data_IF_295101682737
#
_entry.id   IF_295101682737
#
_cell.length_a   1.000
_cell.length_b   1.000
_cell.length_c   1.000
_cell.angle_alpha   90.00
_cell.angle_beta   90.00
_cell.angle_gamma   90.00
#
_symmetry.space_group_name_H-M   'P 1'
#
loop_
_entity.id
_entity.type
_entity.pdbx_description
1 polymer ?
#
# COMPACT_ATOMS: atom_id res chain seq x y z
N UNK A 1 -23.39 13.08 4.18
CA UNK A 1 -22.75 13.81 2.57
C UNK A 1 -22.14 12.86 1.63
N UNK A 2 -22.30 13.40 0.16
CA UNK A 2 -21.91 12.49 -0.96
C UNK A 2 -20.75 11.77 -0.45
N UNK A 3 -19.43 13.29 -0.80
CA UNK A 3 -17.78 12.83 -1.05
C UNK A 3 -17.74 11.86 0.25
N UNK A 4 -17.65 11.60 1.64
CA UNK A 4 -17.69 10.93 2.66
C UNK A 4 -18.23 9.44 2.29
N UNK A 5 -19.17 8.91 1.94
CA UNK A 5 -19.18 7.85 0.88
C UNK A 5 -18.62 6.74 -0.08
N UNK A 6 -18.31 8.12 -1.26
CA UNK A 6 -17.23 8.11 -1.94
C UNK A 6 -16.11 7.51 -1.34
N UNK A 7 -15.70 8.45 -0.65
CA UNK A 7 -14.21 8.34 0.47
C UNK A 7 -13.88 6.73 1.35
N UNK A 8 -15.00 6.76 1.63
CA UNK A 8 -14.98 5.04 2.29
C UNK A 8 -15.50 3.86 1.62
N UNK A 9 -15.78 4.39 0.25
CA UNK A 9 -16.23 2.90 -0.54
C UNK A 9 -14.76 2.91 -1.29
N UNK A 10 -14.06 4.07 -1.61
CA UNK A 10 -12.48 4.38 -1.76
C UNK A 10 -11.59 3.41 -1.24
N UNK A 11 -11.77 3.81 -0.16
CA UNK A 11 -10.58 3.21 1.14
C UNK A 11 -10.90 1.52 1.39
N UNK A 12 -12.35 1.02 0.78
CA UNK A 12 -12.67 -0.55 0.89
C UNK A 12 -11.68 -1.46 -0.15
N UNK A 13 -11.58 -0.56 -1.49
CA UNK A 13 -11.55 -1.15 -2.58
C UNK A 13 -9.75 -1.27 -2.84
N UNK A 14 -8.94 0.01 -1.92
CA UNK A 14 -7.43 0.10 -1.91
C UNK A 14 -7.27 -0.72 -1.04
N UNK A 15 -7.95 -0.95 -0.15
CA UNK A 15 -7.42 -2.29 1.26
C UNK A 15 -7.49 -3.65 0.63
N UNK A 16 -8.72 -3.80 0.24
CA UNK A 16 -8.90 -5.44 -0.76
C UNK A 16 -7.88 -5.64 -1.61
N UNK A 17 -8.14 -4.77 -2.99
CA UNK A 17 -7.35 -5.40 -4.21
C UNK A 17 -5.97 -5.59 -4.00
N UNK A 18 -5.54 -4.91 -3.17
CA UNK A 18 -3.75 -5.15 -2.82
C UNK A 18 -3.54 -6.20 -2.30
N UNK A 19 -4.63 -6.72 -1.26
CA UNK A 19 -4.66 -7.70 -0.24
C UNK A 19 -5.32 -9.12 -0.71
N UNK A 20 -5.94 -8.64 -1.78
CA UNK A 20 -6.32 -10.13 -2.45
C UNK A 20 -5.06 -10.86 -3.29
N UNK A 21 -4.89 -9.67 -4.18
CA UNK A 21 -3.88 -10.05 -5.26
C UNK A 21 -2.45 -10.83 -5.12
N UNK A 22 -2.10 -9.91 -3.51
CA UNK A 22 -0.79 -10.72 -3.04
C UNK A 22 -0.90 -11.85 -2.36
N UNK A 23 -2.34 -12.31 -1.88
CA UNK A 23 -2.48 -13.71 -1.16
C UNK A 23 -2.88 -14.41 -2.65
N UNK A 24 -3.56 -13.81 -3.17
CA UNK A 24 -3.32 -14.84 -4.88
C UNK A 24 -2.38 -15.28 -5.20
N UNK A 25 -1.31 -14.74 -5.15
CA UNK A 25 0.32 -14.96 -5.70
C UNK A 25 1.01 -15.95 -4.81
N UNK A 26 1.00 -15.77 -3.40
CA UNK A 26 1.41 -16.81 -2.94
C UNK A 26 0.76 -18.26 -2.75
N UNK A 27 -0.44 -17.76 -2.68
CA UNK A 27 -1.19 -18.92 -2.91
C UNK A 27 -0.77 -19.47 -4.40
N UNK A 28 -0.63 -19.18 -5.31
CA UNK A 28 0.08 -19.74 -6.68
C UNK A 28 1.28 -19.77 -6.28
N UNK A 29 1.97 -19.19 -5.61
CA UNK A 29 3.54 -20.19 -5.25
C UNK A 29 3.84 -21.31 -4.34
N UNK A 30 3.00 -21.46 -3.53
CA UNK A 30 2.90 -22.52 -2.53
C UNK A 30 2.02 -23.83 -3.27
N UNK A 31 1.24 -23.47 -4.23
CA UNK A 31 0.22 -24.36 -4.29
C UNK A 31 0.29 -24.76 -5.85
N UNK A 32 1.41 -24.36 -6.26
CA UNK A 32 2.27 -24.46 -8.27
C UNK A 32 1.91 -25.67 -8.72
N UNK A 33 1.70 -27.17 -8.18
CA UNK A 33 1.55 -28.21 -8.83
C UNK A 33 0.03 -27.97 -9.09
N UNK A 34 -0.39 -27.32 -8.97
CA UNK A 34 -2.08 -27.20 -9.15
C UNK A 34 -1.93 -26.77 -11.11
N UNK A 35 -0.91 -26.33 -11.48
CA UNK A 35 -0.59 -25.56 -12.81
C UNK A 35 0.26 -26.18 -13.61
N UNK A 36 0.66 -27.25 -13.29
CA UNK A 36 2.07 -27.65 -13.52
C UNK A 36 1.62 -28.14 -15.61
N UNK A 37 0.33 -28.50 -15.34
CA UNK A 37 -0.20 -28.94 -16.84
C UNK A 37 -0.96 -28.17 -17.64
N UNK A 38 -1.05 -26.95 -17.41
CA UNK A 38 -2.01 -25.65 -17.92
C UNK A 38 -1.00 -24.80 -18.80
N UNK A 39 -1.46 -24.01 -19.32
CA UNK A 39 -0.53 -22.72 -19.61
C UNK A 39 -0.10 -21.55 -19.04
N UNK A 40 -0.81 -21.43 -17.33
CA UNK A 40 -0.38 -21.19 -16.51
C UNK A 40 0.79 -21.76 -15.51
N UNK A 41 1.62 -22.56 -15.92
CA UNK A 41 2.71 -22.97 -15.39
C UNK A 41 3.42 -21.91 -14.90
N UNK A 42 4.22 -22.46 -13.35
CA UNK A 42 4.58 -21.33 -12.81
C UNK A 42 6.06 -21.27 -12.73
N UNK A 43 6.99 -20.65 -12.93
CA UNK A 43 7.86 -20.28 -12.95
C UNK A 43 8.57 -21.02 -11.83
N UNK A 44 9.76 -21.30 -12.42
CA UNK A 44 10.96 -21.93 -11.01
C UNK A 44 10.89 -21.17 -9.41
N UNK A 45 11.03 -19.44 -10.13
CA UNK A 45 11.78 -18.51 -9.19
C UNK A 45 10.38 -18.11 -8.38
N UNK A 46 9.23 -18.43 -8.98
CA UNK A 46 7.97 -18.11 -7.64
C UNK A 46 7.29 -19.62 -7.70
N UNK A 47 7.89 -20.54 -7.52
CA UNK A 47 7.45 -21.65 -6.53
C UNK A 47 7.93 -21.52 -5.10
N UNK A 48 7.44 -21.83 -4.37
CA UNK A 48 8.16 -22.05 -2.99
C UNK A 48 7.09 -22.99 -2.13
N UNK A 49 7.72 -23.53 -1.27
CA UNK A 49 6.87 -24.56 -0.35
C UNK A 49 5.97 -23.93 0.56
N UNK A 50 5.08 -24.43 1.47
CA UNK A 50 4.16 -24.04 2.44
C UNK A 50 4.63 -22.78 3.28
N UNK A 51 4.63 -21.90 2.96
CA UNK A 51 4.95 -20.25 3.80
C UNK A 51 3.52 -19.85 4.54
N UNK A 52 4.23 -19.14 5.37
CA UNK A 52 3.44 -18.06 6.28
C UNK A 52 4.07 -16.79 6.26
N UNK A 53 4.75 -15.86 4.87
CA UNK A 53 5.51 -14.83 4.98
C UNK A 53 5.61 -13.50 5.66
N UNK A 54 4.18 -13.71 6.43
CA UNK A 54 4.12 -12.67 7.65
C UNK A 54 4.32 -13.33 8.81
N UNK A 55 5.22 -14.37 9.38
CA UNK A 55 5.48 -14.92 10.54
C UNK A 55 7.06 -15.21 10.01
N UNK A 56 7.00 -16.23 8.64
CA UNK A 56 8.36 -16.89 8.20
C UNK A 56 9.26 -15.90 7.47
N UNK A 57 8.58 -14.98 6.84
CA UNK A 57 9.58 -14.48 5.92
C UNK A 57 10.32 -15.44 4.86
N UNK A 58 9.92 -16.09 4.85
CA UNK A 58 10.15 -17.52 3.90
C UNK A 58 10.50 -17.00 2.65
N UNK A 59 9.35 -16.34 2.15
CA UNK A 59 9.21 -15.54 0.40
C UNK A 59 9.19 -14.44 0.47
N UNK A 60 9.67 -13.38 -0.15
CA UNK A 60 9.76 -11.78 -0.48
C UNK A 60 8.38 -11.63 -1.05
N UNK A 61 7.40 -10.76 -0.75
CA UNK A 61 6.61 -9.70 -1.75
C UNK A 61 6.84 -10.32 -3.04
N UNK A 62 7.69 -9.42 -3.90
CA UNK A 62 8.36 -9.00 -4.90
C UNK A 62 8.56 -10.46 -6.04
N UNK A 63 9.14 -11.64 -4.83
CA UNK A 63 9.41 -13.06 -5.52
C UNK A 63 8.51 -13.65 -5.95
N UNK A 64 7.15 -13.70 -4.88
CA UNK A 64 5.81 -13.79 -5.24
C UNK A 64 4.91 -13.15 -6.10
N UNK A 65 4.77 -12.33 -6.50
CA UNK A 65 4.58 -11.56 -7.45
C UNK A 65 5.50 -11.10 -9.17
N UNK A 66 5.80 -11.58 -8.80
CA UNK A 66 6.67 -10.67 -10.38
C UNK A 66 7.17 -11.66 -11.36
N UNK A 67 6.93 -13.42 -11.04
CA UNK A 67 7.09 -14.34 -11.82
C UNK A 67 5.56 -14.55 -12.50
N UNK A 68 5.82 -14.76 -13.74
CA UNK A 68 4.31 -15.98 -14.31
C UNK A 68 4.31 -16.88 -13.84
N UNK A 69 2.86 -16.98 -13.53
CA UNK A 69 1.68 -16.06 -14.09
C UNK A 69 1.42 -15.18 -12.99
N UNK A 70 1.64 -14.86 -11.85
CA UNK A 70 1.64 -14.27 -11.06
C UNK A 70 1.78 -12.76 -11.57
N UNK A 71 3.03 -12.13 -12.12
CA UNK A 71 2.93 -10.96 -12.06
C UNK A 71 1.11 -10.31 -13.34
N UNK A 72 0.58 -11.28 -13.99
CA UNK A 72 -0.68 -11.01 -14.44
C UNK A 72 -1.54 -10.67 -13.73
N UNK A 73 -1.54 -10.86 -11.94
CA UNK A 73 -2.61 -10.82 -11.12
C UNK A 73 -2.29 -9.53 -10.60
N UNK A 74 -1.04 -9.75 -10.20
CA UNK A 74 0.09 -8.15 -9.50
C UNK A 74 -0.48 -7.05 -10.32
N UNK A 75 0.22 -7.12 -11.35
CA UNK A 75 0.31 -6.01 -12.18
C UNK A 75 -0.69 -5.31 -12.55
N UNK A 76 -2.02 -5.56 -12.69
CA UNK A 76 -3.42 -4.75 -13.11
C UNK A 76 -3.97 -4.23 -11.39
N UNK A 77 -3.63 -5.32 -10.62
CA UNK A 77 -4.26 -4.96 -9.52
C UNK A 77 -3.34 -3.59 -8.67
N UNK A 78 -2.33 -3.54 -8.97
CA UNK A 78 -1.41 -2.28 -8.16
C UNK A 78 -2.01 -0.82 -9.17
N UNK A 79 -2.13 -0.98 -10.67
CA UNK A 79 -2.60 0.22 -11.36
C UNK A 79 -3.55 0.25 -11.40
N UNK A 80 -4.92 -0.37 -10.77
CA UNK A 80 -6.03 -0.13 -9.94
C UNK A 80 -5.94 0.30 -8.65
N UNK A 81 -5.53 -0.37 -8.26
CA UNK A 81 -5.14 0.27 -6.86
C UNK A 81 -4.55 1.79 -6.79
N UNK A 82 -3.30 2.01 -7.72
CA UNK A 82 -2.90 3.86 -7.88
C UNK A 82 -4.08 4.39 -8.25
N UNK A 83 -4.57 3.94 -9.20
CA UNK A 83 -5.64 4.89 -9.96
C UNK A 83 -6.76 5.42 -8.73
N UNK A 84 -7.51 4.19 -7.83
CA UNK A 84 -7.93 4.46 -6.60
C UNK A 84 -7.34 5.46 -5.41
N UNK A 85 -5.92 4.97 -5.20
CA UNK A 85 -5.48 6.39 -4.80
C UNK A 85 -5.46 7.48 -5.32
N UNK A 86 -5.28 8.36 -6.47
CA UNK A 86 -5.43 9.20 -7.12
C UNK A 86 -6.71 10.08 -6.47
N UNK A 87 -7.78 9.00 -7.12
CA UNK A 87 -8.74 9.37 -6.39
C UNK A 87 -9.54 10.01 -5.06
N UNK A 88 -8.74 8.87 -4.13
CA UNK A 88 -8.62 8.73 -2.88
C UNK A 88 -8.46 10.50 -1.85
N UNK A 89 -6.81 10.64 -2.67
CA UNK A 89 -6.42 11.97 -2.20
C UNK A 89 -6.84 12.77 -2.56
N UNK A 90 -7.56 13.25 -3.87
CA UNK A 90 -8.12 14.25 -4.70
C UNK A 90 -10.03 14.26 -3.45
N UNK A 91 -10.21 13.13 -3.37
CA UNK A 91 -11.55 13.36 -2.76
C UNK A 91 -11.25 14.25 -1.35
N UNK A 92 -10.33 13.65 -0.20
CA UNK A 92 -10.17 13.75 0.79
C UNK A 92 -9.49 15.36 1.02
N UNK A 93 -8.60 16.24 -0.41
CA UNK A 93 -8.53 17.28 -0.49
C UNK A 93 -9.65 17.92 -0.51
N UNK A 94 -10.84 17.83 -1.53
CA UNK A 94 -11.64 18.78 -1.01
C UNK A 94 -13.07 18.46 0.32
N UNK A 95 -12.50 17.43 1.61
CA UNK A 95 -13.51 17.31 2.27
C UNK A 95 -12.78 18.30 2.78
N UNK A 96 -11.76 18.30 3.27
CA UNK A 96 -10.30 19.25 4.16
C UNK A 96 -11.07 21.09 3.58
N UNK A 97 -10.74 21.11 2.47
CA UNK A 97 -10.95 22.22 1.96
C UNK A 97 -12.91 22.46 2.34
N UNK A 98 -13.50 22.14 2.29
CA UNK A 98 -15.34 21.93 2.86
C UNK A 98 -14.92 22.31 4.22
N UNK A 99 -14.39 21.96 4.95
CA UNK A 99 -14.67 21.66 6.62
C UNK A 99 -13.87 22.99 6.95
N UNK A 100 -13.10 23.44 6.29
CA UNK A 100 -12.01 25.13 6.44
C UNK A 100 -12.47 25.84 6.15
N UNK A 101 -13.72 26.09 5.26
CA UNK A 101 -14.30 27.04 4.09
C UNK A 101 -13.30 27.49 3.26
N UNK A 102 -12.33 26.93 2.32
CA UNK A 102 -10.77 27.33 1.82
C UNK A 102 -11.40 26.63 0.61
N UNK A 103 -11.42 27.52 -0.43
CA UNK A 103 -11.55 27.76 -1.59
C UNK A 103 -10.36 26.89 -2.50
N UNK A 104 -10.33 25.81 -2.90
CA UNK A 104 -8.84 25.09 -3.68
C UNK A 104 -7.44 24.99 -3.88
N UNK A 105 -7.29 24.99 -2.56
CA UNK A 105 -6.48 24.99 -1.85
C UNK A 105 -6.13 23.13 -1.84
N UNK A 106 -4.56 23.22 -2.28
CA UNK A 106 -4.09 21.70 -2.39
C UNK A 106 -3.10 21.28 -1.26
N UNK A 107 -3.45 20.76 -0.52
CA UNK A 107 -2.95 20.35 0.76
C UNK A 107 -1.66 19.51 0.39
N UNK A 108 -0.25 19.38 1.16
CA UNK A 108 0.97 18.49 1.17
C UNK A 108 0.25 17.16 1.03
N UNK A 109 -0.43 16.77 1.97
CA UNK A 109 -0.94 15.40 1.69
C UNK A 109 -1.63 15.09 0.59
N UNK A 110 -2.40 15.87 0.09
CA UNK A 110 -2.82 15.82 -1.42
C UNK A 110 -1.86 15.32 -2.42
N UNK A 111 -0.83 15.72 -2.66
CA UNK A 111 0.96 16.50 -3.48
C UNK A 111 1.42 14.99 -3.10
N UNK A 112 1.56 14.50 -1.83
CA UNK A 112 2.85 13.62 -1.82
C UNK A 112 1.32 12.26 -1.73
N UNK A 113 0.18 12.35 -1.63
CA UNK A 113 -0.55 11.05 -2.16
C UNK A 113 -0.42 10.68 -3.41
N UNK A 114 -0.76 12.00 -4.72
CA UNK A 114 -0.97 11.66 -5.88
C UNK A 114 0.69 10.78 -6.37
N UNK A 115 1.74 11.44 -6.14
CA UNK A 115 3.26 11.10 -5.88
C UNK A 115 2.85 9.72 -5.57
N UNK A 116 2.64 9.38 -4.68
CA UNK A 116 2.65 7.86 -3.82
C UNK A 116 1.92 7.08 -5.20
N UNK A 117 0.47 7.48 -5.43
CA UNK A 117 0.06 6.52 -6.60
C UNK A 117 0.78 6.46 -7.96
N UNK A 118 1.30 7.77 -8.34
CA UNK A 118 2.31 7.52 -9.44
C UNK A 118 3.73 6.68 -9.55
N UNK A 119 4.02 6.66 -8.29
CA UNK A 119 5.14 5.61 -7.88
C UNK A 119 4.78 3.99 -7.85
N UNK A 120 3.62 3.56 -7.63
CA UNK A 120 2.42 2.79 -7.28
C UNK A 120 2.70 2.32 -8.65
N UNK A 121 1.80 3.13 -9.57
CA UNK A 121 1.77 2.70 -11.39
C UNK A 121 3.18 2.26 -11.76
N UNK A 122 3.98 3.12 -11.69
CA UNK A 122 5.54 2.99 -12.15
C UNK A 122 5.89 1.82 -11.55
N UNK A 123 6.25 1.41 -10.50
CA UNK A 123 6.74 -0.13 -9.61
C UNK A 123 5.82 -0.92 -10.51
N UNK A 124 4.77 -1.28 -10.46
CA UNK A 124 4.06 -2.12 -11.49
C UNK A 124 4.51 -2.73 -12.80
N UNK A 125 4.33 -1.35 -13.32
CA UNK A 125 5.25 -1.25 -14.78
C UNK A 125 6.36 -1.91 -15.26
N UNK A 126 7.16 -1.44 -14.27
CA UNK A 126 8.66 -2.02 -13.86
C UNK A 126 8.95 -3.46 -13.36
N UNK A 127 7.85 -3.63 -12.57
CA UNK A 127 7.82 -5.06 -12.39
C UNK A 127 7.90 -6.87 -13.47
N UNK A 128 9.11 -7.49 -12.97
CA UNK A 128 8.93 -8.56 -14.23
C UNK A 128 9.91 -8.26 -15.55
N UNK A 129 10.23 -7.29 -15.59
CA UNK A 129 10.58 -6.80 -16.64
C UNK A 129 12.78 -7.13 -16.20
N UNK A 130 12.84 -8.20 -17.27
CA UNK A 130 14.02 -8.59 -17.10
C UNK A 130 14.79 -8.37 -18.03
N UNK A 131 15.52 -6.88 -17.97
CA UNK A 131 16.07 -6.43 -18.64
C UNK A 131 17.37 -6.20 -17.35
N UNK A 132 18.54 -6.51 -17.85
CA UNK A 132 19.82 -6.75 -17.10
C UNK A 132 20.92 -5.82 -17.00
N UNK A 133 20.08 -4.42 -17.35
CA UNK A 133 20.95 -3.48 -17.35
C UNK A 133 20.45 -2.74 -15.85
N UNK A 134 21.86 -2.87 -14.72
CA UNK A 134 22.04 -2.53 -13.62
C UNK A 134 21.03 -1.27 -13.09
N UNK A 135 20.98 -0.20 -13.84
CA UNK A 135 20.67 0.94 -14.04
C UNK A 135 18.70 0.71 -13.52
N UNK A 136 18.11 -0.16 -14.35
CA UNK A 136 16.45 -1.27 -13.83
C UNK A 136 16.68 -1.41 -12.77
N UNK A 137 17.49 -1.89 -12.43
CA UNK A 137 17.56 -2.73 -10.61
C UNK A 137 17.39 -1.42 -10.00
N UNK A 138 18.43 -0.96 -10.19
CA UNK A 138 18.15 0.35 -8.69
C UNK A 138 16.82 1.22 -9.08
N UNK A 139 16.17 1.61 -10.20
CA UNK A 139 15.09 2.42 -10.51
C UNK A 139 13.98 1.92 -10.00
N UNK A 140 14.13 0.59 -9.81
CA UNK A 140 12.73 -0.31 -8.92
C UNK A 140 12.96 0.08 -7.74
N UNK A 141 14.33 -0.08 -7.39
CA UNK A 141 14.22 0.06 -5.64
C UNK A 141 14.00 1.97 -5.39
N UNK A 142 14.04 2.47 -6.53
CA UNK A 142 13.76 4.12 -5.84
C UNK A 142 12.33 4.22 -6.13
N UNK A 143 11.78 3.97 -7.18
CA UNK A 143 10.59 3.82 -6.77
C UNK A 143 9.80 3.49 -5.97
N UNK A 144 9.89 2.51 -5.89
CA UNK A 144 9.32 1.78 -4.28
C UNK A 144 9.74 2.38 -2.91
N UNK A 145 10.86 2.93 -2.69
CA UNK A 145 11.18 3.79 -1.77
C UNK A 145 10.38 4.83 -1.69
N UNK A 146 10.43 5.49 -2.96
CA UNK A 146 9.56 6.82 -3.62
C UNK A 146 8.28 6.65 -2.94
N UNK A 147 7.96 5.63 -3.54
CA UNK A 147 6.31 5.30 -3.14
C UNK A 147 5.92 5.09 -1.48
N UNK A 148 6.61 4.70 -0.95
CA UNK A 148 6.87 4.04 0.87
C UNK A 148 6.82 5.28 1.32
N UNK A 149 7.68 6.63 0.97
CA UNK A 149 8.09 7.03 1.69
C UNK A 149 6.92 8.49 1.61
N UNK A 150 6.62 8.62 0.39
CA UNK A 150 5.67 9.58 0.02
C UNK A 150 4.07 9.30 0.35
N UNK A 151 3.91 7.65 0.59
CA UNK A 151 2.71 6.88 1.13
C UNK A 151 2.68 7.19 2.41
N UNK A 152 3.72 6.94 3.53
CA UNK A 152 3.67 7.23 4.75
C UNK A 152 3.29 8.97 5.07
N UNK A 153 4.10 9.65 4.60
CA UNK A 153 3.94 11.44 5.32
C UNK A 153 2.85 11.47 4.59
N UNK A 154 2.33 11.28 3.47
CA UNK A 154 0.58 11.71 3.13
C UNK A 154 -0.73 10.92 4.19
N UNK A 155 -0.28 9.86 4.70
CA UNK A 155 -0.80 9.20 5.66
C UNK A 155 -0.92 10.24 7.07
N UNK A 156 0.29 10.56 7.32
CA UNK A 156 0.50 11.40 8.54
C UNK A 156 -0.17 12.67 8.44
N UNK A 157 -0.02 13.71 7.01
CA UNK A 157 -0.68 14.77 6.77
C UNK A 157 -1.88 14.69 6.98
N UNK A 158 -2.96 13.93 6.32
CA UNK A 158 -3.93 14.11 6.91
C UNK A 158 -4.83 13.33 8.07
N UNK A 159 -3.77 12.46 8.54
CA UNK A 159 -4.43 12.75 10.18
C UNK A 159 -3.67 14.33 10.85
N UNK A 160 -2.96 14.56 10.81
CA UNK A 160 -3.03 15.51 11.15
C UNK A 160 -3.79 16.50 11.14
N UNK A 161 -4.01 16.98 9.85
CA UNK A 161 -5.54 17.59 9.13
C UNK A 161 -6.49 17.39 9.70
N UNK A 162 -7.10 15.99 9.88
CA UNK A 162 -7.93 15.59 10.83
C UNK A 162 -8.05 15.86 12.28
N UNK A 163 -7.01 15.34 12.63
CA UNK A 163 -6.69 15.78 13.96
C UNK A 163 -6.80 17.43 14.44
N UNK A 164 -7.13 18.24 13.30
CA UNK A 164 -6.71 19.64 13.86
C UNK A 164 -8.03 20.29 13.27
N UNK A 165 -9.09 19.36 12.78
CA UNK A 165 -10.49 19.31 12.38
C UNK A 165 -11.40 18.98 13.40
N UNK A 166 -11.00 17.96 14.29
CA UNK A 166 -11.62 17.18 15.18
C UNK A 166 -13.01 18.05 15.77
N UNK A 167 -12.66 19.08 16.10
CA UNK A 167 -13.58 20.11 16.92
C UNK A 167 -14.89 19.96 16.15
N UNK A 168 -14.73 20.61 14.45
CA UNK A 168 -15.65 20.73 13.72
C UNK A 168 -16.43 19.78 13.02
N UNK A 169 -15.77 18.41 12.89
CA UNK A 169 -16.56 17.04 12.68
C UNK A 169 -16.42 16.05 13.83
N UNK A 170 -16.59 16.41 14.92
CA UNK A 170 -16.95 15.64 16.43
C UNK A 170 -18.25 14.80 15.95
N UNK A 171 -19.60 15.36 14.97
CA UNK A 171 -20.54 14.47 14.73
C UNK A 171 -20.15 13.37 13.70
N UNK A 172 -19.49 13.29 12.77
CA UNK A 172 -19.16 12.68 11.79
C UNK A 172 -17.96 11.71 11.51
N UNK A 173 -17.24 11.51 12.70
CA UNK A 173 -16.40 10.21 13.21
C UNK A 173 -16.22 9.58 14.31
N UNK A 174 -15.51 8.94 13.94
CA UNK A 174 -15.23 7.92 15.13
C UNK A 174 -13.67 7.94 16.05
N UNK A 175 -14.21 8.87 17.19
CA UNK A 175 -12.72 9.39 17.96
C UNK A 175 -11.60 7.93 18.26
N UNK A 176 -12.15 7.18 18.66
CA UNK A 176 -11.31 5.82 18.68
C UNK A 176 -10.56 5.88 17.36
N UNK A 177 -11.30 5.84 16.21
CA UNK A 177 -10.41 5.15 14.91
C UNK A 177 -9.64 6.75 14.31
N UNK A 178 -10.03 7.44 14.89
CA UNK A 178 -9.01 8.51 14.83
C UNK A 178 -7.58 8.56 15.79
N UNK A 179 -7.51 7.97 16.88
CA UNK A 179 -6.40 7.56 17.68
C UNK A 179 -5.66 6.63 17.03
N UNK A 180 -6.73 5.28 16.75
CA UNK A 180 -6.06 4.13 15.61
C UNK A 180 -5.04 4.48 14.72
N UNK A 181 -5.47 5.44 13.96
CA UNK A 181 -4.90 5.71 12.76
C UNK A 181 -3.54 7.17 12.56
N UNK A 182 -3.76 7.38 13.98
CA UNK A 182 -2.45 8.13 14.61
C UNK A 182 -1.55 6.88 15.12
N UNK A 183 -1.42 6.35 16.26
CA UNK A 183 -1.19 5.27 16.45
C UNK A 183 -0.25 4.01 15.09
N UNK A 184 -1.21 3.89 14.18
CA UNK A 184 -0.62 3.49 12.91
C UNK A 184 0.25 4.14 12.20
N UNK A 185 -0.11 5.40 11.74
CA UNK A 185 0.89 5.97 11.06
C UNK A 185 2.35 5.84 12.03
N UNK A 186 2.08 6.28 13.37
CA UNK A 186 3.46 6.15 14.45
C UNK A 186 4.31 4.79 14.08
N UNK A 187 3.70 3.86 14.54
CA UNK A 187 4.25 2.61 14.17
C UNK A 187 4.93 2.30 12.78
N UNK A 188 4.57 3.12 12.00
CA UNK A 188 4.84 2.53 10.30
C UNK A 188 6.03 3.36 10.10
N UNK A 189 5.57 4.53 10.52
CA UNK A 189 7.25 6.06 10.59
C UNK A 189 8.45 5.43 11.21
N UNK A 190 8.28 4.62 12.54
CA UNK A 190 9.19 4.28 13.48
C UNK A 190 9.97 3.10 12.68
N UNK A 191 9.09 1.94 12.34
CA UNK A 191 9.47 0.96 11.93
C UNK A 191 10.13 0.89 10.28
N UNK A 192 10.43 2.37 9.33
CA UNK A 192 10.53 2.72 8.22
C UNK A 192 11.92 3.13 8.83
N UNK A 193 11.93 3.61 9.56
CA UNK A 193 13.47 4.53 10.11
C UNK A 193 13.98 3.42 10.44
N UNK A 194 13.56 2.59 11.31
CA UNK A 194 14.72 1.48 11.68
C UNK A 194 14.63 -0.07 10.34
N UNK A 195 13.73 0.39 9.59
CA UNK A 195 14.09 -0.25 8.84
C UNK A 195 15.75 -0.21 7.70
N UNK A 196 15.88 1.24 7.72
CA UNK A 196 17.09 1.62 7.10
C UNK A 196 18.40 1.01 7.12
N UNK A 197 18.86 1.15 8.54
CA UNK A 197 20.04 0.61 9.13
C UNK A 197 20.31 -1.22 8.62
N UNK A 198 18.67 -1.99 8.97
CA UNK A 198 18.79 -3.62 8.78
C UNK A 198 18.66 -3.97 7.39
N UNK A 199 17.89 -2.75 6.12
CA UNK A 199 18.29 -3.01 5.02
C UNK A 199 19.71 -3.03 4.59
N UNK A 200 21.03 -2.27 4.69
CA UNK A 200 22.02 -2.18 4.75
C UNK A 200 22.39 -3.20 5.08
N UNK A 201 22.69 -3.91 6.24
CA UNK A 201 23.47 -5.50 7.00
C UNK A 201 23.31 -6.55 6.10
N UNK A 202 24.19 -7.06 6.27
CA UNK A 202 23.98 -8.01 5.63
C UNK A 202 24.07 -9.26 6.14
N UNK A 203 22.86 -10.30 5.87
CA UNK A 203 21.74 -11.30 6.37
C UNK A 203 20.54 -10.97 6.54
N UNK A 204 19.74 -11.52 7.59
CA UNK A 204 18.68 -11.63 8.50
C UNK A 204 17.39 -11.33 6.91
N UNK A 205 17.83 -12.34 5.97
CA UNK A 205 16.80 -12.36 4.69
C UNK A 205 14.88 -12.41 5.51
N UNK A 206 14.96 -13.56 5.54
CA UNK A 206 13.84 -13.62 6.88
C UNK A 206 12.55 -12.93 7.63
N UNK A 207 13.71 -11.82 8.18
CA UNK A 207 13.56 -11.27 8.95
C UNK A 207 12.91 -9.67 8.18
N UNK A 208 13.80 -9.45 7.53
CA UNK A 208 13.15 -8.55 6.19
C UNK A 208 12.13 -8.47 5.57
N UNK A 209 12.06 -9.67 4.63
CA UNK A 209 10.60 -10.47 4.09
C UNK A 209 9.83 -10.34 4.99
N UNK A 210 9.45 -10.69 6.13
CA UNK A 210 8.56 -10.82 7.23
C UNK A 210 7.67 -9.48 7.32
N UNK A 211 9.04 -8.37 7.25
CA UNK A 211 9.32 -6.95 7.86
C UNK A 211 7.90 -6.44 6.65
N UNK A 212 8.58 -6.95 5.10
CA UNK A 212 7.79 -6.26 4.08
C UNK A 212 6.83 -6.94 4.01
N UNK A 213 6.39 -7.87 4.38
CA UNK A 213 4.68 -8.31 4.24
C UNK A 213 3.94 -7.76 5.41
N UNK A 214 4.48 -7.28 6.33
CA UNK A 214 3.61 -6.90 8.14
C UNK A 214 3.76 -5.53 7.33
N UNK A 215 4.82 -4.81 6.96
CA UNK A 215 4.77 -3.04 6.52
C UNK A 215 4.12 -2.80 5.46
N UNK A 216 3.52 -3.88 4.31
CA UNK A 216 2.67 -3.40 3.51
C UNK A 216 0.91 -3.92 3.70
N UNK A 217 0.80 -4.69 5.00
CA UNK A 217 -0.37 -4.42 5.50
C UNK A 217 -0.93 -3.26 6.26
N UNK A 218 0.29 -2.88 7.05
CA UNK A 218 0.41 -2.10 8.05
C UNK A 218 -0.27 -0.28 6.99
N UNK A 219 0.65 -0.20 6.13
CA UNK A 219 -0.08 0.61 4.95
C UNK A 219 -1.36 0.43 4.28
N UNK A 220 -1.97 -0.50 3.73
CA UNK A 220 -3.34 -0.60 3.53
C UNK A 220 -4.31 -0.75 4.75
N UNK A 221 -3.91 -1.21 6.18
CA UNK A 221 -4.68 -1.15 7.09
C UNK A 221 -5.19 0.28 7.19
N UNK A 222 -4.52 1.40 6.69
CA UNK A 222 -4.72 2.96 6.88
C UNK A 222 -5.90 3.23 6.53
N UNK A 223 -6.09 2.53 5.16
CA UNK A 223 -7.72 2.40 3.98
C UNK A 223 -8.37 1.96 4.75
N UNK A 224 -8.36 0.70 5.28
CA UNK A 224 -9.67 0.37 6.38
C UNK A 224 -9.87 1.09 7.12
N UNK A 225 -9.47 1.02 8.21
CA UNK A 225 -9.67 2.25 9.21
C UNK A 225 -10.17 3.87 8.53
N UNK A 226 -9.82 4.46 7.27
CA UNK A 226 -10.62 5.27 6.91
C UNK A 226 -12.31 4.96 6.73
N UNK A 227 -12.74 3.43 6.47
CA UNK A 227 -14.11 3.22 6.41
C UNK A 227 -14.84 3.48 7.36
N UNK A 228 -14.17 3.03 9.01
CA UNK A 228 -14.62 2.81 9.79
C UNK A 228 -14.87 4.67 10.41
N UNK A 229 -13.74 5.36 10.36
CA UNK A 229 -13.55 6.58 10.89
C UNK A 229 -14.48 7.48 10.52
N UNK A 230 -15.19 7.25 9.03
CA UNK A 230 -16.18 8.05 8.83
C UNK A 230 -17.44 7.51 9.49
N UNK A 231 -18.77 8.05 10.35
CA UNK A 231 -19.67 6.80 10.47
C UNK A 231 -20.53 7.13 9.49
N UNK A 232 -21.67 6.12 9.68
CA UNK A 232 -22.79 5.97 9.10
C UNK A 232 -23.67 7.20 9.01
N UNK A 233 -24.34 7.68 8.07
CA UNK A 233 -25.01 8.82 7.78
C UNK A 233 -26.21 8.29 7.10
#
# INVERSE_FOLDING_TARGET
>A
MKIISQIRRLSLWIFFIPLVAINLCLLISIKFDLLENTIFVVDQIGRSGFSIPYLDGSLSISRASRTYPQFLIFKPALILTSVLLYFYWQKNNLLINYFNEISNKNYNFKTLGILSAACLAVHSLLLGVDVDIKIFKLLRRIVLLGFIISEIIAQGLLVFNLYKLKTKIQHLFNQKILRAKIILVSLLTAVALLSLPILIMDGGIHFKHALEWNFFIGVILFYLLTRFFWKEL
#
